data_IF_614140373433
#
_entry.id   IF_614140373433
#
_cell.length_a   1.000
_cell.length_b   1.000
_cell.length_c   1.000
_cell.angle_alpha   90.00
_cell.angle_beta   90.00
_cell.angle_gamma   90.00
#
_symmetry.space_group_name_H-M   'P 1'
#
loop_
_entity.id
_entity.type
_entity.pdbx_description
1 polymer ?
#
# COMPACT_ATOMS: atom_id res chain seq x y z
N UNK A 1 31.35 -10.71 14.47
CA UNK A 1 32.04 -9.37 14.78
C UNK A 1 32.70 -8.75 13.29
N UNK A 2 33.28 -9.56 12.12
CA UNK A 2 33.43 -9.14 10.54
C UNK A 2 31.95 -8.68 9.94
N UNK A 3 30.99 -9.44 9.83
CA UNK A 3 29.72 -9.20 9.49
C UNK A 3 28.86 -7.87 9.98
N UNK A 4 28.60 -7.70 11.12
CA UNK A 4 28.35 -6.43 11.96
C UNK A 4 28.82 -5.07 11.19
N UNK A 5 30.66 -5.20 11.14
CA UNK A 5 31.43 -4.27 10.92
C UNK A 5 31.06 -3.93 9.49
N UNK A 6 30.62 -4.79 8.67
CA UNK A 6 30.33 -4.65 6.94
C UNK A 6 28.99 -3.90 7.59
N UNK A 7 28.09 -4.41 7.86
CA UNK A 7 26.45 -3.80 7.89
C UNK A 7 26.48 -2.60 8.13
N UNK A 8 27.45 -1.72 9.72
CA UNK A 8 27.36 -0.75 10.51
C UNK A 8 27.89 0.35 9.22
N UNK A 9 29.19 0.22 8.36
CA UNK A 9 29.19 0.50 7.44
C UNK A 9 29.10 1.08 5.83
N UNK A 10 27.77 -0.25 5.58
CA UNK A 10 26.53 0.13 4.52
C UNK A 10 25.32 1.46 5.32
N UNK A 11 25.08 1.11 6.60
CA UNK A 11 24.55 2.13 6.95
C UNK A 11 24.77 3.49 7.50
N UNK A 12 25.60 3.40 7.81
CA UNK A 12 26.12 5.11 8.00
C UNK A 12 26.70 5.92 6.26
N UNK A 13 27.05 4.99 5.39
CA UNK A 13 27.11 5.04 4.21
C UNK A 13 25.50 6.11 3.83
N UNK A 14 24.19 4.84 4.13
CA UNK A 14 23.28 5.75 3.56
C UNK A 14 22.41 6.90 4.19
N UNK A 15 23.21 7.25 5.76
CA UNK A 15 22.63 7.85 6.47
C UNK A 15 23.31 9.57 5.92
N UNK A 16 24.43 9.41 5.22
CA UNK A 16 25.49 10.47 5.25
C UNK A 16 25.24 10.58 3.77
N UNK A 17 24.50 10.26 2.70
CA UNK A 17 23.83 10.47 1.55
C UNK A 17 22.50 11.54 2.02
N UNK A 18 21.61 10.85 2.72
CA UNK A 18 20.55 11.62 3.08
C UNK A 18 20.73 13.07 3.31
N UNK A 19 21.52 13.16 4.56
CA UNK A 19 22.10 14.62 5.55
C UNK A 19 22.53 15.54 4.11
N UNK A 20 23.27 14.81 2.66
CA UNK A 20 23.41 15.78 2.26
C UNK A 20 22.65 16.43 0.83
N UNK A 21 21.65 15.64 0.58
CA UNK A 21 20.39 15.68 0.19
C UNK A 21 19.46 16.99 0.65
N UNK A 22 19.36 17.17 2.06
CA UNK A 22 19.01 18.58 2.59
C UNK A 22 20.01 20.16 2.61
N UNK A 23 20.85 19.63 2.21
CA UNK A 23 21.90 21.01 2.09
C UNK A 23 21.57 21.45 0.65
N UNK A 24 21.11 20.19 -0.50
CA UNK A 24 21.15 20.95 -1.76
C UNK A 24 20.08 21.29 -1.85
N UNK A 25 18.81 20.86 -1.67
CA UNK A 25 17.66 21.95 -1.48
C UNK A 25 17.77 23.27 -1.12
N UNK A 26 18.54 23.25 -0.09
CA UNK A 26 18.26 25.19 0.49
C UNK A 26 19.28 25.86 -0.40
N UNK A 27 19.99 25.46 -1.22
CA UNK A 27 21.08 26.44 -2.07
C UNK A 27 20.74 26.64 -3.21
N UNK A 28 19.12 26.08 -3.79
CA UNK A 28 18.55 26.43 -5.03
C UNK A 28 17.42 27.27 -4.35
N UNK A 29 16.68 27.40 -3.65
CA UNK A 29 15.77 28.57 -3.45
C UNK A 29 16.00 29.89 -3.04
N UNK A 30 17.54 30.46 -3.27
CA UNK A 30 17.85 31.74 -3.11
C UNK A 30 18.44 32.30 -4.24
N UNK A 31 18.02 31.83 -5.29
CA UNK A 31 18.21 32.39 -6.75
C UNK A 31 17.29 33.13 -7.50
N UNK A 32 15.91 32.77 -7.02
CA UNK A 32 15.10 33.76 -7.58
C UNK A 32 13.95 34.49 -7.55
N UNK A 33 14.53 35.66 -6.19
CA UNK A 33 14.06 36.79 -5.64
C UNK A 33 14.55 37.73 -5.63
N UNK A 34 14.60 38.25 -7.48
CA UNK A 34 15.00 39.51 -7.50
C UNK A 34 13.79 39.97 -8.66
N UNK A 35 12.84 40.76 -8.48
CA UNK A 35 12.08 41.59 -9.92
C UNK A 35 10.63 41.80 -9.60
N UNK A 36 10.50 43.06 -9.44
CA UNK A 36 8.81 44.21 -9.54
C UNK A 36 7.86 44.01 -8.24
N UNK A 37 8.39 45.37 -8.00
CA UNK A 37 6.87 45.94 -7.30
C UNK A 37 6.00 46.96 -8.38
N UNK A 38 4.86 46.91 -8.06
CA UNK A 38 3.90 47.42 -8.51
C UNK A 38 2.34 47.10 -7.55
N UNK A 39 2.13 48.49 -7.40
CA UNK A 39 0.94 48.70 -6.74
C UNK A 39 -0.66 48.30 -6.85
N UNK A 40 -1.50 48.41 -5.68
CA UNK A 40 -2.90 48.15 -5.51
C UNK A 40 -3.61 47.36 -6.51
N UNK A 41 -3.93 46.23 -5.72
CA UNK A 41 -5.30 45.76 -6.07
C UNK A 41 -5.75 45.11 -4.74
N UNK A 42 -7.36 45.71 -3.91
CA UNK A 42 -7.96 45.25 -3.23
C UNK A 42 -8.30 43.30 -3.41
N UNK A 43 -7.43 42.22 -3.21
CA UNK A 43 -8.35 41.19 -3.41
C UNK A 43 -8.22 40.58 -1.83
N UNK A 44 -9.38 40.06 -1.47
CA UNK A 44 -9.22 38.94 0.23
C UNK A 44 -8.18 37.96 -0.11
N UNK A 45 -7.36 38.36 1.18
CA UNK A 45 -6.28 37.79 1.18
C UNK A 45 -6.38 35.66 1.35
N UNK A 46 -5.91 36.00 -0.25
CA UNK A 46 -5.64 33.94 -0.10
C UNK A 46 -4.31 33.67 0.54
N UNK A 47 -4.46 32.71 1.45
CA UNK A 47 -3.07 31.86 1.47
C UNK A 47 -2.47 31.45 0.77
N UNK A 48 -0.99 32.26 0.31
CA UNK A 48 -0.13 32.29 -1.08
C UNK A 48 0.90 30.78 -0.56
N UNK A 49 0.69 29.98 -0.36
CA UNK A 49 1.64 29.00 -0.20
C UNK A 49 0.83 27.34 -0.56
N UNK A 50 1.01 27.40 -1.99
CA UNK A 50 0.77 26.55 -2.54
C UNK A 50 2.37 25.57 -2.78
N UNK A 51 2.43 24.01 -2.77
CA UNK A 51 3.17 23.73 -2.46
C UNK A 51 3.70 23.22 -3.60
N UNK A 52 5.12 23.13 -4.01
CA UNK A 52 5.66 23.05 -5.41
C UNK A 52 5.09 21.93 -6.08
N UNK A 53 5.27 21.57 -7.51
CA UNK A 53 5.33 20.38 -7.84
C UNK A 53 6.35 20.56 -9.06
N UNK A 54 7.98 20.23 -8.96
CA UNK A 54 8.74 21.14 -9.42
C UNK A 54 9.23 20.15 -10.67
N UNK A 55 8.63 18.75 -10.56
CA UNK A 55 9.06 18.38 -11.80
C UNK A 55 7.69 17.62 -13.20
N UNK A 56 6.53 18.91 -12.81
CA UNK A 56 5.33 18.86 -13.67
C UNK A 56 5.34 20.05 -14.33
N UNK A 57 4.98 20.37 -14.84
CA UNK A 57 4.68 21.43 -15.88
C UNK A 57 3.17 21.56 -16.41
N UNK A 58 2.48 20.12 -16.77
CA UNK A 58 1.38 19.91 -17.28
C UNK A 58 0.07 20.83 -16.02
N UNK A 59 -0.92 21.37 -16.79
CA UNK A 59 -1.70 22.08 -15.65
C UNK A 59 -2.58 21.45 -15.42
N UNK A 60 -3.05 20.50 -16.40
CA UNK A 60 -4.23 19.24 -16.10
C UNK A 60 -3.79 18.41 -14.62
N UNK A 61 -2.09 18.19 -14.88
CA UNK A 61 -2.10 17.46 -13.41
C UNK A 61 -1.12 18.19 -12.39
N UNK A 62 -1.01 19.43 -12.56
CA UNK A 62 -0.88 20.40 -11.60
C UNK A 62 -2.06 20.28 -10.78
N UNK A 63 -3.51 21.19 -11.65
CA UNK A 63 -4.68 21.00 -11.13
C UNK A 63 -5.05 19.61 -10.08
N UNK A 64 -4.39 18.54 -11.27
CA UNK A 64 -5.03 17.26 -10.32
C UNK A 64 -4.73 17.15 -8.89
N UNK A 65 -2.96 17.39 -8.90
CA UNK A 65 -1.82 17.67 -7.79
C UNK A 65 -2.70 18.06 -6.68
N UNK A 66 -3.25 19.18 -7.07
CA UNK A 66 -3.74 20.56 -5.89
C UNK A 66 -5.25 20.23 -5.89
N UNK A 67 -5.41 19.23 -6.21
CA UNK A 67 -7.51 18.91 -6.11
C UNK A 67 -7.64 17.82 -4.38
N UNK A 68 -6.33 17.37 -3.89
CA UNK A 68 -6.09 16.66 -2.49
C UNK A 68 -7.07 17.54 -1.51
N UNK A 69 -8.22 16.71 -1.09
CA UNK A 69 -8.76 16.89 0.27
C UNK A 69 -8.34 16.32 1.35
N UNK A 70 -8.25 16.87 2.63
CA UNK A 70 -7.93 16.75 3.58
C UNK A 70 -9.50 16.18 4.32
N UNK A 71 -9.80 14.74 4.79
CA UNK A 71 -10.96 14.39 5.32
C UNK A 71 -11.06 14.79 6.75
N UNK A 72 -10.54 14.72 7.69
CA UNK A 72 -10.30 15.30 8.81
C UNK A 72 -10.13 16.98 8.78
N UNK A 73 -10.54 17.97 7.88
CA UNK A 73 -10.16 19.27 7.85
C UNK A 73 -9.33 19.72 8.74
N UNK A 74 -7.86 19.38 7.86
CA UNK A 74 -6.09 20.55 8.15
C UNK A 74 -6.00 19.68 9.29
N UNK A 75 -6.05 18.01 9.91
CA UNK A 75 -5.22 17.24 10.74
C UNK A 75 -3.74 16.39 9.53
N UNK A 76 -4.16 16.46 8.48
CA UNK A 76 -3.26 16.10 7.76
C UNK A 76 -3.03 14.51 8.11
N UNK A 77 -3.69 13.49 8.59
CA UNK A 77 -3.54 12.14 8.84
C UNK A 77 -3.88 11.38 7.48
N UNK A 78 -5.23 11.52 6.69
CA UNK A 78 -5.83 11.22 6.03
C UNK A 78 -6.04 12.08 4.49
N UNK A 79 -6.34 11.74 3.75
CA UNK A 79 -6.58 12.76 2.35
C UNK A 79 -7.07 11.87 1.24
N UNK A 80 -7.75 12.46 0.77
CA UNK A 80 -8.23 12.03 -0.54
C UNK A 80 -7.74 12.48 -1.98
N UNK A 81 -8.08 11.78 -3.14
CA UNK A 81 -7.18 12.13 -4.27
C UNK A 81 -8.41 11.55 -5.46
N UNK A 82 -8.63 12.17 -6.19
CA UNK A 82 -9.08 12.02 -7.58
C UNK A 82 -7.94 11.65 -8.78
N UNK A 83 -7.33 10.62 -9.21
CA UNK A 83 -6.31 10.66 -9.84
C UNK A 83 -7.13 10.68 -11.35
N UNK A 84 -6.96 11.60 -11.69
CA UNK A 84 -7.87 11.34 -13.49
C UNK A 84 -6.49 11.72 -14.42
N UNK A 85 -5.36 12.41 -14.19
CA UNK A 85 -4.17 11.88 -15.21
C UNK A 85 -4.08 10.15 -15.57
N UNK A 86 -3.80 9.98 -17.33
CA UNK A 86 -3.19 8.63 -17.32
C UNK A 86 -2.36 8.35 -16.92
N UNK A 87 -2.01 7.09 -16.16
CA UNK A 87 -1.26 6.80 -15.80
C UNK A 87 -0.22 5.57 -16.14
N UNK A 88 -0.67 5.12 -17.65
CA UNK A 88 0.40 4.12 -18.66
C UNK A 88 0.12 2.97 -18.30
N UNK A 89 -0.87 2.11 -17.51
CA UNK A 89 -0.49 0.87 -17.15
C UNK A 89 -0.53 -0.16 -18.38
N UNK A 90 -0.90 -0.01 -19.30
CA UNK A 90 -0.42 -1.01 -20.49
C UNK A 90 1.47 -0.93 -20.81
N UNK A 91 1.62 0.64 -20.88
CA UNK A 91 3.43 0.55 -20.99
C UNK A 91 3.75 0.18 -19.76
N UNK A 92 3.62 0.33 -18.34
CA UNK A 92 4.03 -0.37 -17.02
C UNK A 92 3.73 -1.68 -17.73
N UNK A 93 2.80 -2.31 -17.47
CA UNK A 93 2.95 -4.03 -17.72
C UNK A 93 3.90 -4.57 -18.88
N UNK A 94 3.79 -3.51 -19.81
CA UNK A 94 4.87 -3.66 -21.09
C UNK A 94 6.22 -3.65 -20.65
N UNK A 95 6.50 -2.59 -20.03
CA UNK A 95 8.06 -2.43 -19.54
C UNK A 95 8.24 -3.95 -18.49
N UNK A 96 7.58 -4.24 -17.78
CA UNK A 96 8.48 -5.54 -17.20
C UNK A 96 9.02 -5.28 -15.85
N UNK A 97 8.05 -3.77 -14.87
CA UNK A 97 8.52 -3.50 -13.57
C UNK A 97 8.83 -4.62 -13.09
N UNK A 98 9.88 -5.03 -12.10
CA UNK A 98 10.40 -5.83 -11.61
C UNK A 98 10.97 -4.75 -10.14
N UNK A 99 10.54 -4.47 -8.79
CA UNK A 99 11.02 -3.76 -8.31
C UNK A 99 11.17 -2.12 -8.43
N UNK A 100 11.53 -1.22 -7.05
CA UNK A 100 10.75 -0.13 -6.78
C UNK A 100 12.17 1.23 -7.70
N UNK A 101 13.10 0.47 -8.11
CA UNK A 101 13.90 0.97 -8.96
C UNK A 101 13.43 1.35 -10.49
N UNK A 102 13.02 0.36 -10.95
CA UNK A 102 11.85 0.56 -12.19
C UNK A 102 10.73 1.25 -12.28
N UNK A 103 9.91 0.94 -11.16
CA UNK A 103 8.88 2.22 -10.86
C UNK A 103 9.17 3.48 -11.07
N UNK A 104 10.13 3.94 -10.08
CA UNK A 104 10.69 4.97 -10.23
C UNK A 104 10.64 5.57 -11.58
N UNK A 105 11.74 4.75 -12.68
CA UNK A 105 12.23 5.25 -13.35
C UNK A 105 10.93 5.28 -14.68
N UNK A 106 10.04 4.08 -14.48
CA UNK A 106 9.08 4.63 -15.45
C UNK A 106 7.80 5.71 -15.02
N UNK A 107 7.62 6.25 -13.76
CA UNK A 107 7.10 7.07 -13.14
C UNK A 107 7.47 8.44 -13.72
N UNK A 108 9.45 8.10 -13.57
CA UNK A 108 9.68 9.98 -14.04
C UNK A 108 9.69 10.07 -15.66
N UNK A 109 9.80 8.97 -15.58
CA UNK A 109 9.83 8.97 -17.61
C UNK A 109 8.72 8.92 -18.35
N UNK A 110 7.56 8.78 -17.87
CA UNK A 110 6.07 8.31 -18.69
C UNK A 110 4.97 9.42 -17.67
N UNK A 111 5.25 9.71 -16.58
CA UNK A 111 4.37 10.21 -15.60
C UNK A 111 4.90 11.93 -15.32
N UNK A 112 5.88 12.19 -15.41
CA UNK A 112 6.26 13.49 -14.72
C UNK A 112 6.93 14.35 -16.20
N UNK A 113 7.29 15.20 -16.47
CA UNK A 113 7.53 16.44 -17.10
C UNK A 113 8.45 17.29 -17.57
N UNK A 114 9.21 16.62 -15.77
CA UNK A 114 10.95 16.61 -16.24
C UNK A 114 11.36 15.69 -15.29
N UNK A 115 12.80 15.33 -15.92
CA UNK A 115 13.19 13.99 -15.47
C UNK A 115 13.64 14.24 -14.07
N UNK A 116 13.42 13.75 -12.94
CA UNK A 116 14.14 13.97 -11.66
C UNK A 116 16.37 13.41 -11.75
N UNK A 117 16.69 14.63 -11.24
CA UNK A 117 18.13 13.70 -10.94
C UNK A 117 18.16 12.36 -10.29
N UNK A 118 18.53 11.64 -10.04
CA UNK A 118 18.47 10.01 -9.71
C UNK A 118 18.31 10.16 -8.22
N UNK A 119 16.97 9.68 -7.74
CA UNK A 119 16.79 8.98 -6.23
C UNK A 119 16.77 7.82 -6.30
N UNK A 120 17.49 6.71 -5.15
CA UNK A 120 17.08 5.81 -4.68
C UNK A 120 16.20 5.94 -3.49
N UNK A 121 14.72 5.61 -3.74
CA UNK A 121 14.14 5.16 -2.20
C UNK A 121 14.34 3.93 -1.59
N UNK A 122 14.82 3.56 -0.46
CA UNK A 122 14.96 2.46 0.38
C UNK A 122 13.56 2.35 1.00
N UNK A 123 12.60 1.18 1.06
CA UNK A 123 11.67 0.86 1.44
C UNK A 123 12.44 -0.08 2.46
N UNK A 124 12.61 0.36 3.66
CA UNK A 124 12.16 -1.17 4.70
C UNK A 124 11.39 -1.06 5.18
N UNK A 125 10.76 -2.39 5.72
CA UNK A 125 9.16 -3.22 5.61
C UNK A 125 9.17 -3.62 6.82
N UNK A 126 8.96 -3.01 8.10
CA UNK A 126 8.25 -3.63 9.27
C UNK A 126 6.75 -3.71 9.56
N UNK A 127 6.06 -4.58 8.72
CA UNK A 127 4.93 -4.44 8.63
C UNK A 127 4.00 -6.00 8.97
N UNK A 128 3.10 -5.91 9.64
CA UNK A 128 1.91 -6.10 10.30
C UNK A 128 0.90 -6.51 9.36
N UNK A 129 0.21 -7.35 9.09
CA UNK A 129 -1.04 -7.32 8.67
C UNK A 129 -2.38 -8.45 8.79
N UNK A 130 -3.77 -7.92 8.46
CA UNK A 130 -4.40 -9.19 8.86
C UNK A 130 -5.85 -8.91 7.90
N UNK A 131 -6.11 -9.83 7.26
CA UNK A 131 -7.15 -10.11 6.42
C UNK A 131 -8.11 -11.20 6.58
N UNK A 132 -9.63 -10.91 6.23
CA UNK A 132 -10.62 -11.68 6.42
C UNK A 132 -11.59 -11.69 5.30
N UNK A 133 -12.51 -12.91 5.00
CA UNK A 133 -13.40 -12.49 4.41
C UNK A 133 -14.66 -13.00 5.04
N UNK A 134 -16.08 -12.66 4.94
CA UNK A 134 -17.40 -12.95 5.68
C UNK A 134 -18.32 -12.70 4.99
N UNK A 135 -19.55 -12.55 5.26
CA UNK A 135 -20.90 -12.36 5.10
C UNK A 135 -21.68 -11.64 5.95
N UNK A 136 -22.05 -10.28 5.55
CA UNK A 136 -22.93 -9.79 6.81
C UNK A 136 -24.05 -10.46 7.07
N UNK A 137 -24.19 -10.61 8.24
CA UNK A 137 -25.17 -11.70 9.09
C UNK A 137 -26.44 -10.90 8.82
N UNK A 138 -26.81 -10.01 8.53
CA UNK A 138 -28.02 -8.62 8.73
C UNK A 138 -28.99 -8.69 6.94
N UNK A 139 -28.00 -8.85 5.70
CA UNK A 139 -28.25 -8.44 4.36
C UNK A 139 -27.80 -9.72 3.70
N UNK A 140 -26.16 -10.79 3.44
CA UNK A 140 -26.14 -11.23 3.16
C UNK A 140 -24.82 -10.85 1.96
N UNK A 141 -24.63 -9.51 2.21
CA UNK A 141 -23.44 -9.20 1.49
C UNK A 141 -22.26 -9.13 1.89
N UNK A 142 -21.59 -9.39 0.64
CA UNK A 142 -20.21 -9.69 0.71
C UNK A 142 -19.02 -8.30 1.59
N UNK A 143 -18.07 -9.27 2.29
CA UNK A 143 -17.57 -7.94 3.05
C UNK A 143 -16.02 -8.80 3.16
N UNK A 144 -14.75 -7.79 3.08
CA UNK A 144 -14.13 -7.71 3.68
C UNK A 144 -13.24 -6.92 4.62
N UNK A 145 -12.52 -7.85 5.36
CA UNK A 145 -12.09 -6.50 6.71
C UNK A 145 -10.15 -7.08 6.04
N UNK A 146 -9.81 -6.04 6.82
CA UNK A 146 -8.12 -5.32 6.24
C UNK A 146 -7.30 -4.49 7.12
N UNK A 147 -6.91 -5.05 8.45
CA UNK A 147 -5.88 -4.20 9.18
C UNK A 147 -4.18 -3.73 8.16
N UNK A 148 -3.87 -2.86 7.93
CA UNK A 148 -2.27 -2.27 7.78
C UNK A 148 -1.44 -2.00 8.78
N UNK A 149 -0.78 -2.86 9.22
CA UNK A 149 0.15 -1.97 10.55
C UNK A 149 1.66 -2.30 9.96
N UNK A 150 2.11 -1.11 10.54
CA UNK A 150 3.15 -0.82 10.13
C UNK A 150 3.65 0.76 11.53
N UNK A 151 5.10 0.22 11.47
CA UNK A 151 6.01 1.24 12.42
C UNK A 151 6.44 2.65 11.72
N UNK A 152 5.97 3.86 11.79
CA UNK A 152 6.53 4.44 11.41
C UNK A 152 6.86 5.59 12.37
N UNK A 153 8.86 4.93 12.26
CA UNK A 153 9.47 5.67 13.87
C UNK A 153 10.61 6.79 12.61
N UNK A 154 10.54 7.97 13.33
CA UNK A 154 12.26 8.58 13.20
C UNK A 154 13.16 7.58 13.36
N UNK A 155 13.97 7.91 12.25
CA UNK A 155 15.06 7.08 11.97
C UNK A 155 16.23 7.70 13.18
N UNK A 156 16.19 8.63 13.75
CA UNK A 156 17.31 8.91 14.89
C UNK A 156 16.26 8.79 16.01
N UNK A 157 15.70 9.69 16.47
CA UNK A 157 15.27 9.31 17.78
C UNK A 157 14.10 8.21 18.50
N UNK A 158 13.54 7.29 16.90
CA UNK A 158 12.99 5.96 17.23
C UNK A 158 11.19 6.63 17.97
N UNK A 159 10.93 7.43 18.03
CA UNK A 159 10.07 8.38 18.25
C UNK A 159 8.95 8.25 17.67
N UNK A 160 7.58 7.27 17.48
CA UNK A 160 6.85 7.42 16.07
C UNK A 160 6.20 8.81 15.72
N UNK A 161 6.26 8.98 14.26
CA UNK A 161 5.63 9.94 13.43
C UNK A 161 4.74 10.05 12.44
N UNK A 162 3.77 10.83 12.17
CA UNK A 162 2.71 10.64 11.91
C UNK A 162 2.71 11.12 10.17
N UNK A 163 2.33 9.67 9.58
CA UNK A 163 2.41 9.50 8.02
C UNK A 163 0.88 9.24 8.04
N UNK A 164 0.99 9.85 6.95
CA UNK A 164 -0.74 10.55 5.92
C UNK A 164 -0.74 9.01 5.44
N UNK A 165 -2.48 8.62 5.33
CA UNK A 165 -2.85 7.78 4.84
C UNK A 165 -3.55 8.28 3.30
N UNK A 166 -3.72 8.03 1.87
CA UNK A 166 -3.55 8.60 0.76
C UNK A 166 -5.10 7.89 0.26
N UNK A 167 -6.15 7.66 0.41
CA UNK A 167 -7.10 7.19 -0.32
C UNK A 167 -7.30 7.73 -1.92
N UNK A 168 -6.88 7.19 -3.25
CA UNK A 168 -7.15 7.27 -4.31
C UNK A 168 -8.02 6.67 -5.10
N UNK A 169 -8.86 7.48 -5.77
CA UNK A 169 -10.18 7.01 -7.01
C UNK A 169 -9.09 6.92 -7.96
N UNK A 170 -9.29 6.27 -9.16
CA UNK A 170 -9.36 6.15 -10.82
C UNK A 170 -10.44 5.62 -11.34
N UNK A 171 -10.25 6.37 -12.45
CA UNK A 171 -11.59 5.64 -13.40
C UNK A 171 -10.56 5.76 -14.94
N UNK A 172 -9.77 5.54 -15.19
CA UNK A 172 -8.80 4.64 -16.50
C UNK A 172 -9.61 4.33 -17.69
N UNK A 173 -8.86 5.20 -18.73
CA UNK A 173 -10.11 4.68 -20.03
C UNK A 173 -10.14 3.38 -20.27
N UNK A 174 -11.11 2.54 -20.32
CA UNK A 174 -11.22 0.97 -20.22
C UNK A 174 -10.62 0.08 -19.61
N UNK A 175 -10.65 0.58 -18.49
CA UNK A 175 -10.30 0.03 -17.44
C UNK A 175 -11.16 0.39 -16.00
N UNK A 176 -11.10 -0.48 -14.74
CA UNK A 176 -12.70 -0.45 -14.08
C UNK A 176 -12.25 1.00 -13.05
N UNK A 177 -12.96 2.05 -12.59
CA UNK A 177 -13.49 2.84 -11.67
C UNK A 177 -12.89 1.76 -10.23
N UNK A 178 -11.68 2.61 -9.44
CA UNK A 178 -11.55 1.97 -7.76
C UNK A 178 -11.05 3.12 -6.60
N UNK A 179 -11.28 2.51 -5.42
CA UNK A 179 -10.23 3.17 -4.47
C UNK A 179 -9.18 2.33 -4.16
N UNK A 180 -8.05 2.98 -3.97
CA UNK A 180 -7.25 2.18 -3.71
C UNK A 180 -6.80 3.08 -1.86
N UNK A 181 -5.97 2.72 -1.09
CA UNK A 181 -5.18 3.22 -0.22
C UNK A 181 -3.78 2.97 0.10
N UNK A 182 -2.88 4.15 -0.01
CA UNK A 182 -1.70 4.13 0.30
C UNK A 182 -0.81 5.02 1.33
N UNK A 183 0.20 4.38 1.60
CA UNK A 183 0.81 4.83 2.89
C UNK A 183 2.05 5.90 2.01
N UNK A 184 1.57 7.14 2.72
CA UNK A 184 2.54 8.52 2.20
C UNK A 184 3.79 8.24 2.80
N UNK A 185 4.38 7.27 3.10
CA UNK A 185 5.97 7.23 3.50
C UNK A 185 6.43 6.83 2.21
N UNK A 186 5.96 5.92 1.48
CA UNK A 186 6.18 5.17 0.18
C UNK A 186 6.38 6.57 -1.08
N UNK A 187 5.94 7.59 -0.45
CA UNK A 187 6.22 8.82 -1.56
C UNK A 187 7.06 9.71 -0.55
N UNK A 188 7.05 9.85 0.44
CA UNK A 188 8.40 10.19 1.66
C UNK A 188 7.56 11.42 2.08
N UNK A 189 6.08 11.12 2.08
CA UNK A 189 5.37 12.75 2.60
C UNK A 189 5.56 12.17 4.19
N UNK A 190 5.38 13.08 4.80
CA UNK A 190 5.01 12.98 6.08
C UNK A 190 3.37 13.97 6.39
N UNK A 191 2.92 13.61 7.66
CA UNK A 191 1.78 14.27 7.85
C UNK A 191 1.79 15.99 7.55
N UNK A 192 1.04 17.18 7.23
CA UNK A 192 0.87 18.22 6.86
C UNK A 192 1.73 18.17 5.73
N UNK A 193 2.32 17.19 4.75
CA UNK A 193 2.79 17.81 4.11
C UNK A 193 2.21 18.96 2.58
N UNK A 194 1.11 18.26 2.33
CA UNK A 194 -0.19 18.90 1.08
C UNK A 194 -0.12 20.51 1.95
N UNK A 195 0.22 20.87 2.70
CA UNK A 195 -0.39 22.51 3.41
C UNK A 195 1.41 23.25 4.01
N UNK A 196 2.16 22.71 4.25
CA UNK A 196 3.43 22.73 5.00
C UNK A 196 4.07 24.14 3.61
N UNK A 197 3.62 23.98 2.41
CA UNK A 197 4.10 25.17 1.25
C UNK A 197 5.93 24.79 1.13
N UNK A 198 6.24 23.49 1.35
CA UNK A 198 7.47 23.08 1.42
C UNK A 198 7.95 21.69 0.87
N UNK A 199 6.94 20.89 0.76
CA UNK A 199 7.09 19.64 0.22
C UNK A 199 6.58 19.98 -1.36
N UNK A 200 7.37 19.05 -2.46
CA UNK A 200 7.41 18.49 -3.38
C UNK A 200 6.10 17.43 -3.74
N UNK A 201 5.09 18.07 -4.63
CA UNK A 201 4.16 17.45 -4.74
C UNK A 201 4.06 16.29 -5.90
N UNK A 202 5.18 16.30 -6.70
CA UNK A 202 5.68 16.00 -8.19
C UNK A 202 5.63 13.95 -7.72
N UNK A 203 5.69 13.22 -6.85
CA UNK A 203 5.52 12.04 -6.16
C UNK A 203 4.62 11.30 -6.04
N UNK A 204 3.20 12.39 -6.07
CA UNK A 204 2.08 11.74 -6.65
C UNK A 204 1.54 11.43 -7.44
N UNK A 205 2.35 11.92 -8.11
CA UNK A 205 1.96 11.15 -9.51
C UNK A 205 2.66 9.57 -9.68
N UNK A 206 3.05 8.86 -8.48
CA UNK A 206 3.03 7.78 -8.40
C UNK A 206 2.43 6.83 -7.88
N UNK A 207 0.97 7.65 -7.49
CA UNK A 207 0.18 7.32 -6.67
C UNK A 207 -0.86 5.74 -6.63
N UNK A 208 -1.06 5.24 -7.88
CA UNK A 208 -1.91 4.55 -8.73
C UNK A 208 -0.78 3.64 -8.75
N UNK A 209 0.61 3.42 -8.27
CA UNK A 209 1.18 2.38 -8.41
C UNK A 209 1.90 1.93 -6.82
N UNK A 210 1.28 2.00 -5.79
CA UNK A 210 2.06 1.99 -4.90
C UNK A 210 0.84 1.75 -3.62
N UNK A 211 -0.72 1.25 -4.09
CA UNK A 211 -1.69 1.09 -3.47
C UNK A 211 -1.23 -0.51 -2.85
N UNK A 212 -1.68 -0.50 -1.31
CA UNK A 212 -1.28 -1.62 -0.12
C UNK A 212 -2.44 -2.28 -0.25
N UNK A 213 -3.82 -2.14 -0.60
CA UNK A 213 -4.95 -2.43 -0.78
C UNK A 213 -6.01 -1.80 -1.65
N UNK A 214 -7.18 -2.36 -1.76
CA UNK A 214 -8.73 -1.62 -2.49
C UNK A 214 -9.55 -2.35 -2.79
N UNK A 215 -10.59 -1.26 -3.57
CA UNK A 215 -11.93 -2.23 -4.16
C UNK A 215 -11.70 -1.34 -5.57
N UNK A 216 -12.90 -2.11 -6.58
CA UNK A 216 -13.19 -1.43 -7.55
C UNK A 216 -14.59 -1.40 -8.05
N UNK A 217 -14.95 -1.22 -9.15
CA UNK A 217 -16.81 -0.75 -9.23
C UNK A 217 -17.56 -2.01 -9.44
N UNK A 218 -16.59 -3.64 -9.79
CA UNK A 218 -17.76 -4.77 -9.58
C UNK A 218 -17.20 -5.20 -8.41
N UNK A 219 -17.01 -4.74 -7.40
CA UNK A 219 -16.84 -4.85 -6.06
C UNK A 219 -16.08 -6.03 -5.79
N UNK A 220 -14.70 -6.39 -6.81
CA UNK A 220 -13.72 -6.93 -6.38
C UNK A 220 -12.39 -6.21 -5.56
N UNK A 221 -12.22 -6.90 -4.44
CA UNK A 221 -10.95 -5.84 -3.45
C UNK A 221 -9.72 -6.89 -3.25
N UNK A 222 -8.36 -6.24 -3.62
CA UNK A 222 -7.12 -7.41 -3.04
C UNK A 222 -6.40 -6.23 -1.89
N UNK A 223 -5.45 -6.81 -1.13
CA UNK A 223 -4.78 -6.56 -0.44
C UNK A 223 -3.30 -7.53 -0.57
N UNK A 224 -2.23 -6.34 0.05
CA UNK A 224 -1.29 -7.51 -0.18
C UNK A 224 -0.58 -7.35 1.44
N UNK A 225 -0.29 -8.50 2.51
CA UNK A 225 0.70 -8.60 3.60
C UNK A 225 1.64 -9.40 3.33
N UNK A 226 2.61 -8.72 4.57
CA UNK A 226 4.09 -9.17 4.38
C UNK A 226 4.27 -10.41 4.57
N UNK A 227 4.75 -11.17 4.08
CA UNK A 227 5.51 -12.39 4.57
C UNK A 227 7.31 -11.97 4.58
N UNK A 228 7.60 -12.85 6.03
CA UNK A 228 8.66 -12.63 6.42
C UNK A 228 9.61 -14.23 5.20
N UNK A 229 10.93 -14.15 5.05
CA UNK A 229 11.53 -14.38 4.46
C UNK A 229 12.25 -13.85 2.84
N UNK A 230 13.13 -14.78 1.94
CA UNK A 230 13.08 -14.21 0.41
C UNK A 230 12.23 -13.48 -0.19
N UNK A 231 12.65 -12.14 -0.65
CA UNK A 231 11.97 -11.56 -1.72
C UNK A 231 11.71 -12.30 -2.99
N UNK A 232 10.02 -12.11 -3.21
CA UNK A 232 9.77 -13.13 -4.45
C UNK A 232 10.30 -12.89 -5.95
N UNK A 233 10.66 -13.59 -6.51
CA UNK A 233 11.10 -14.01 -7.51
C UNK A 233 10.47 -15.30 -8.56
N UNK A 234 9.96 -14.72 -9.24
CA UNK A 234 9.77 -16.00 -10.44
C UNK A 234 10.23 -15.74 -11.96
N UNK A 235 10.55 -16.76 -12.38
CA UNK A 235 11.32 -16.73 -13.67
C UNK A 235 10.59 -18.07 -14.80
N UNK A 236 9.31 -18.03 -14.79
CA UNK A 236 8.44 -18.72 -15.92
C UNK A 236 9.10 -18.29 -17.37
N UNK A 237 9.87 -19.16 -18.16
CA UNK A 237 9.99 -18.89 -19.72
C UNK A 237 8.76 -18.23 -20.50
N UNK A 238 9.03 -17.07 -21.10
CA UNK A 238 8.14 -16.26 -21.43
C UNK A 238 7.14 -15.51 -21.11
N UNK A 239 7.18 -15.53 -19.83
CA UNK A 239 6.34 -13.87 -19.38
C UNK A 239 6.84 -12.79 -18.21
N UNK A 240 6.82 -11.46 -18.67
CA UNK A 240 7.04 -11.07 -18.24
C UNK A 240 6.60 -10.59 -16.79
N UNK A 241 7.99 -9.63 -16.12
CA UNK A 241 7.96 -9.31 -14.66
C UNK A 241 7.23 -8.41 -14.42
N UNK A 242 6.34 -8.74 -13.25
CA UNK A 242 5.53 -7.45 -12.59
C UNK A 242 6.04 -7.24 -11.02
N UNK A 243 6.14 -5.97 -10.91
CA UNK A 243 6.18 -5.54 -9.14
C UNK A 243 5.07 -6.15 -8.33
N UNK A 244 5.36 -6.21 -7.09
CA UNK A 244 3.80 -6.60 -6.60
C UNK A 244 3.14 -5.75 -6.68
N UNK A 245 3.30 -4.06 -6.42
CA UNK A 245 2.31 -2.76 -6.31
C UNK A 245 1.85 -2.49 -7.65
N UNK A 246 2.40 -2.89 -8.52
CA UNK A 246 1.76 -2.85 -10.56
C UNK A 246 0.73 -3.82 -10.41
N UNK A 247 1.17 -5.60 -9.79
CA UNK A 247 0.51 -5.63 -9.88
C UNK A 247 -1.32 -5.81 -9.08
N UNK A 248 -1.18 -4.99 -8.52
CA UNK A 248 -2.17 -4.64 -7.61
C UNK A 248 -2.79 -3.38 -8.11
N UNK A 249 -2.22 -2.72 -9.21
CA UNK A 249 -2.97 -1.95 -9.92
C UNK A 249 -3.61 -2.62 -10.93
N UNK A 250 -2.67 -3.62 -11.65
CA UNK A 250 -3.28 -4.43 -12.48
C UNK A 250 -5.03 -4.98 -12.39
N UNK A 251 -4.91 -5.39 -11.07
CA UNK A 251 -5.72 -6.26 -10.23
C UNK A 251 -7.07 -5.43 -10.35
N UNK A 252 -7.04 -4.27 -9.74
CA UNK A 252 -7.80 -3.36 -10.17
C UNK A 252 -8.85 -2.86 -11.23
N UNK A 253 -7.78 -2.41 -11.98
CA UNK A 253 -8.19 -1.75 -13.13
C UNK A 253 -8.49 -3.07 -14.16
N UNK A 254 -8.64 -4.57 -13.69
CA UNK A 254 -8.79 -5.38 -15.11
C UNK A 254 -9.59 -6.38 -14.10
N UNK A 255 -9.48 -6.99 -12.91
CA UNK A 255 -10.14 -7.83 -12.63
C UNK A 255 -11.69 -7.37 -12.12
N UNK A 256 -12.48 -8.38 -12.03
CA UNK A 256 -14.17 -8.50 -11.40
C UNK A 256 -14.24 -9.46 -10.21
N UNK A 257 -13.78 -10.20 -10.90
CA UNK A 257 -13.63 -11.52 -10.20
C UNK A 257 -12.52 -12.06 -9.39
N UNK A 258 -12.66 -12.94 -8.33
CA UNK A 258 -11.28 -13.49 -7.45
C UNK A 258 -10.82 -14.69 -9.13
N UNK A 259 -11.33 -15.33 -10.00
CA UNK A 259 -10.59 -16.29 -10.57
C UNK A 259 -10.23 -15.17 -11.95
N UNK A 260 -10.74 -14.28 -12.34
CA UNK A 260 -10.38 -13.34 -13.20
C UNK A 260 -8.87 -12.60 -12.50
N UNK A 261 -8.88 -12.27 -10.93
CA UNK A 261 -7.32 -11.84 -10.82
C UNK A 261 -6.07 -13.11 -10.87
N UNK A 262 -6.79 -14.11 -10.73
CA UNK A 262 -5.59 -15.28 -10.42
C UNK A 262 -5.26 -15.27 -11.75
N UNK A 263 -6.18 -15.55 -13.10
CA UNK A 263 -5.86 -15.58 -14.09
C UNK A 263 -5.49 -14.05 -14.65
N UNK A 264 -5.14 -13.52 -14.37
CA UNK A 264 -3.78 -12.22 -14.57
C UNK A 264 -2.56 -12.44 -13.83
N UNK A 265 -2.73 -12.92 -12.43
CA UNK A 265 -1.37 -12.82 -12.04
C UNK A 265 -0.16 -14.09 -12.72
N UNK A 266 -1.33 -15.28 -13.35
CA UNK A 266 -0.65 -16.32 -14.00
C UNK A 266 -0.03 -15.76 -14.92
N UNK A 267 -0.04 -14.57 -15.85
CA UNK A 267 0.39 -13.91 -16.73
C UNK A 267 1.88 -13.46 -16.67
N UNK A 268 2.18 -13.35 -15.53
CA UNK A 268 3.27 -12.55 -15.17
C UNK A 268 4.49 -13.43 -14.35
N UNK A 269 5.59 -12.84 -14.37
CA UNK A 269 6.33 -13.78 -13.35
C UNK A 269 6.66 -12.26 -11.96
N UNK A 270 5.87 -12.56 -10.86
CA UNK A 270 5.99 -11.49 -9.76
C UNK A 270 7.05 -11.93 -9.32
N UNK A 271 7.44 -10.62 -8.76
CA UNK A 271 8.64 -9.66 -8.36
C UNK A 271 8.75 -8.92 -7.01
N UNK A 272 9.25 -8.96 -6.06
CA UNK A 272 9.58 -8.02 -4.63
C UNK A 272 10.50 -7.45 -4.76
N UNK A 273 11.04 -6.18 -3.96
CA UNK A 273 11.79 -5.97 -3.46
C UNK A 273 12.79 -6.72 -3.12
N UNK A 274 14.28 -6.49 -3.39
CA UNK A 274 15.23 -7.41 -2.60
C UNK A 274 15.43 -7.19 -1.38
N UNK A 275 14.76 -6.93 -0.58
CA UNK A 275 14.69 -6.28 0.80
C UNK A 275 14.22 -7.79 2.05
N UNK A 276 14.81 -8.62 1.83
CA UNK A 276 13.95 -9.94 2.44
C UNK A 276 12.28 -9.54 2.48
N UNK A 277 11.25 -9.46 1.77
CA UNK A 277 10.00 -9.29 1.79
C UNK A 277 9.54 -9.94 0.75
N UNK A 278 8.74 -11.06 0.95
CA UNK A 278 8.02 -11.77 -0.03
C UNK A 278 6.39 -11.05 0.57
N UNK A 279 4.99 -11.92 0.02
CA UNK A 279 4.15 -11.28 -0.04
C UNK A 279 3.23 -12.10 -0.56
N UNK A 280 1.46 -12.20 0.36
CA UNK A 280 1.01 -12.98 -0.21
C UNK A 280 -0.06 -11.87 -0.83
N UNK A 281 -1.09 -12.27 -1.76
CA UNK A 281 -2.29 -11.49 -1.65
C UNK A 281 -3.70 -11.74 -1.66
N UNK A 282 -4.39 -11.38 -0.32
CA UNK A 282 -5.89 -11.42 -0.24
C UNK A 282 -6.80 -11.25 -0.86
N UNK A 283 -7.23 -12.07 -1.62
CA UNK A 283 -8.42 -11.26 -3.04
C UNK A 283 -9.89 -11.88 -2.47
N UNK A 284 -10.75 -10.91 -2.92
CA UNK A 284 -12.22 -10.99 -2.16
C UNK A 284 -13.13 -10.33 -3.31
N UNK A 285 -14.67 -11.13 -3.76
CA UNK A 285 -15.60 -10.51 -4.35
C UNK A 285 -16.62 -10.27 -4.20
N UNK A 286 -17.65 -9.69 -5.13
CA UNK A 286 -18.97 -9.20 -4.76
C UNK A 286 -19.96 -10.70 -4.85
N UNK A 287 -19.15 -12.09 -5.63
CA UNK A 287 -20.02 -13.08 -5.64
C UNK A 287 -20.06 -13.81 -4.22
N UNK A 288 -18.92 -13.91 -3.62
CA UNK A 288 -18.00 -14.25 -2.38
C UNK A 288 -17.28 -15.42 -2.15
N UNK A 289 -16.49 -14.89 -3.51
CA UNK A 289 -15.21 -16.29 -3.36
C UNK A 289 -14.11 -15.29 -2.91
N UNK A 290 -12.73 -15.98 -2.50
CA UNK A 290 -11.71 -15.39 -1.56
C UNK A 290 -11.23 -16.35 -2.14
N UNK A 291 -9.61 -16.26 -2.24
CA UNK A 291 -8.48 -16.68 -2.11
C UNK A 291 -7.08 -15.77 -1.46
N UNK A 292 -6.10 -16.70 -1.00
CA UNK A 292 -4.82 -16.39 -0.73
C UNK A 292 -4.04 -16.77 -2.01
N UNK A 293 -3.30 -16.19 -2.41
CA UNK A 293 -2.50 -16.06 -4.00
C UNK A 293 -0.61 -15.76 -2.73
N UNK A 294 0.06 -17.44 -2.70
CA UNK A 294 1.33 -17.01 -1.96
C UNK A 294 2.36 -17.30 -3.27
N UNK A 295 3.64 -17.05 -3.63
CA UNK A 295 4.48 -17.43 -3.92
C UNK A 295 5.80 -17.97 -3.37
N UNK A 296 5.11 -19.47 -3.67
CA UNK A 296 6.79 -19.89 -2.32
C UNK A 296 7.59 -20.62 -3.11
N UNK A 297 9.12 -20.97 -2.35
CA UNK A 297 10.02 -21.58 -2.79
C UNK A 297 9.75 -22.50 -2.41
N UNK A 298 11.01 -23.73 -2.99
CA UNK A 298 10.78 -25.09 -2.75
C UNK A 298 11.68 -25.22 -1.08
N UNK A 299 10.95 -25.65 -0.59
CA UNK A 299 11.58 -26.01 0.98
C UNK A 299 12.65 -26.78 1.08
N UNK A 300 13.26 -27.65 0.36
CA UNK A 300 14.37 -28.69 0.22
C UNK A 300 15.56 -28.25 -1.05
N UNK A 301 14.89 -27.52 -1.57
CA UNK A 301 16.02 -26.69 -2.81
C UNK A 301 16.57 -25.15 -2.55
N UNK A 302 16.74 -24.68 -3.92
CA UNK A 302 16.95 -23.38 -4.16
C UNK A 302 15.73 -22.45 -3.52
N UNK A 303 15.71 -21.57 -2.74
CA UNK A 303 15.08 -20.55 -2.43
C UNK A 303 14.34 -19.95 -3.71
N UNK A 304 15.04 -19.72 -4.78
CA UNK A 304 14.36 -19.51 -5.79
C UNK A 304 14.40 -20.70 -6.81
N UNK A 305 13.74 -20.32 -8.43
CA UNK A 305 13.00 -19.18 -8.38
C UNK A 305 11.11 -19.51 -8.11
N UNK A 306 10.75 -18.84 -6.96
CA UNK A 306 9.20 -19.05 -6.90
C UNK A 306 8.52 -19.72 -7.69
N UNK A 307 7.26 -20.22 -7.36
CA UNK A 307 6.19 -20.70 -7.98
C UNK A 307 4.79 -19.85 -7.34
N UNK A 308 3.87 -19.96 -7.96
CA UNK A 308 2.65 -19.44 -7.42
C UNK A 308 1.33 -20.00 -6.94
N UNK A 309 1.16 -19.97 -5.78
CA UNK A 309 0.42 -21.33 -5.07
C UNK A 309 -1.13 -20.61 -4.61
N UNK A 310 -2.04 -21.13 -5.32
CA UNK A 310 -3.81 -20.29 -4.88
C UNK A 310 -4.21 -21.25 -4.13
N UNK A 311 -4.58 -20.57 -3.05
CA UNK A 311 -5.43 -21.10 -2.09
C UNK A 311 -6.49 -20.36 -1.92
N UNK A 312 -7.96 -21.40 -2.44
CA UNK A 312 -8.93 -21.18 -2.15
C UNK A 312 -10.09 -22.03 -1.93
N UNK A 313 -11.50 -21.87 -1.73
CA UNK A 313 -12.22 -23.36 -1.91
C UNK A 313 -12.33 -23.78 -0.39
N UNK A 314 -11.74 -23.33 0.66
CA UNK A 314 -11.48 -23.70 2.03
C UNK A 314 -11.73 -22.76 3.10
N UNK A 315 -12.44 -22.81 4.28
CA UNK A 315 -12.89 -21.78 4.99
C UNK A 315 -11.70 -21.80 6.00
N UNK A 316 -10.09 -22.41 5.84
CA UNK A 316 -9.20 -21.73 6.66
C UNK A 316 -8.50 -20.86 5.74
N UNK A 317 -8.82 -20.79 4.59
CA UNK A 317 -8.13 -19.73 3.73
C UNK A 317 -9.39 -18.14 3.44
N UNK A 318 -10.10 -17.80 4.62
CA UNK A 318 -10.76 -16.73 4.74
C UNK A 318 -10.47 -15.59 5.92
N UNK A 319 -9.41 -15.92 6.15
CA UNK A 319 -8.57 -15.13 6.69
C UNK A 319 -6.86 -15.23 7.02
N UNK A 320 -6.25 -14.22 7.36
CA UNK A 320 -4.70 -14.65 6.95
C UNK A 320 -3.96 -12.93 7.87
N UNK A 321 -2.66 -13.62 8.02
CA UNK A 321 -1.83 -12.82 8.81
C UNK A 321 -0.87 -12.78 8.11
N UNK A 322 0.86 -12.77 8.45
CA UNK A 322 1.99 -12.46 8.32
C UNK A 322 2.93 -14.03 7.91
N UNK A 323 2.42 -15.13 7.91
CA UNK A 323 2.77 -16.43 7.69
C UNK A 323 2.47 -16.88 6.65
N UNK A 324 3.10 -18.20 5.78
CA UNK A 324 2.70 -18.78 4.71
C UNK A 324 2.03 -19.85 5.37
N UNK A 325 0.46 -20.03 4.87
CA UNK A 325 -0.54 -20.75 5.02
C UNK A 325 -0.42 -21.97 3.53
N UNK A 326 0.06 -21.92 2.30
CA UNK A 326 0.33 -23.16 1.54
C UNK A 326 0.99 -24.32 2.15
N UNK A 327 0.21 -25.27 2.05
CA UNK A 327 0.98 -26.77 2.62
C UNK A 327 2.29 -27.12 2.16
N UNK A 328 2.70 -26.46 1.31
CA UNK A 328 4.44 -26.84 0.89
C UNK A 328 5.09 -25.88 1.65
N UNK A 329 4.86 -25.18 2.06
CA UNK A 329 5.43 -23.95 3.03
C UNK A 329 5.04 -24.04 5.13
N UNK A 330 4.46 -24.68 5.24
CA UNK A 330 3.30 -25.23 6.38
C UNK A 330 4.87 -25.52 7.52
N UNK A 331 5.93 -26.41 7.49
CA UNK A 331 6.71 -26.77 7.88
C UNK A 331 8.16 -25.81 7.60
N UNK A 332 8.09 -25.15 7.34
CA UNK A 332 9.23 -24.14 7.16
C UNK A 332 8.92 -23.08 8.58
N UNK A 333 10.46 -22.00 8.77
CA UNK A 333 10.21 -21.10 9.65
C UNK A 333 8.97 -20.40 9.74
N UNK A 334 8.72 -19.79 8.23
CA UNK A 334 7.91 -18.85 7.84
C UNK A 334 6.56 -19.68 8.10
N UNK A 335 6.64 -20.47 7.70
CA UNK A 335 5.05 -21.37 7.39
C UNK A 335 4.63 -21.33 8.89
N UNK A 336 2.66 -21.97 8.38
CA UNK A 336 1.96 -22.06 9.83
C UNK A 336 1.63 -22.65 11.14
N UNK A 337 2.78 -23.91 10.78
CA UNK A 337 3.49 -24.69 12.20
C UNK A 337 4.31 -24.04 13.00
N UNK A 338 5.57 -22.87 12.16
CA UNK A 338 6.63 -22.61 13.02
C UNK A 338 6.77 -21.42 13.41
N UNK A 339 6.01 -20.17 12.00
CA UNK A 339 5.64 -19.17 11.97
C UNK A 339 5.27 -18.48 14.02
N UNK A 340 6.00 -17.60 14.41
CA UNK A 340 5.00 -16.45 15.24
C UNK A 340 4.62 -15.14 14.85
N UNK A 341 5.11 -14.56 13.75
CA UNK A 341 4.71 -13.12 13.26
C UNK A 341 3.34 -13.26 13.01
N UNK A 342 2.67 -12.56 13.48
CA UNK A 342 1.10 -12.63 13.26
C UNK A 342 -0.27 -13.95 13.76
N UNK A 343 0.09 -14.94 14.82
CA UNK A 343 0.21 -16.19 15.15
C UNK A 343 -1.28 -15.92 15.88
N UNK A 344 -0.96 -14.71 16.83
CA UNK A 344 -2.14 -14.57 17.72
C UNK A 344 -2.91 -14.10 17.06
N UNK A 345 -3.04 -13.09 16.16
CA UNK A 345 -4.08 -12.45 15.38
C UNK A 345 -4.65 -13.27 14.31
N UNK A 346 -4.02 -14.21 13.63
CA UNK A 346 -4.91 -15.62 13.20
C UNK A 346 -5.61 -16.28 14.29
N UNK A 347 -5.20 -16.48 14.85
CA UNK A 347 -6.18 -17.59 16.19
C UNK A 347 -7.49 -16.92 16.36
N UNK A 348 -7.23 -15.46 16.98
CA UNK A 348 -8.04 -14.35 17.19
C UNK A 348 -9.59 -14.38 15.76
N UNK A 349 -8.81 -14.15 14.96
CA UNK A 349 -9.73 -14.37 13.47
C UNK A 349 -10.06 -15.50 13.44
N UNK A 350 -9.55 -16.63 13.08
CA UNK A 350 -9.93 -18.11 13.39
C UNK A 350 -11.22 -18.02 14.19
N UNK A 351 -10.63 -18.07 15.51
CA UNK A 351 -12.01 -18.66 16.99
C UNK A 351 -12.73 -17.91 16.36
N UNK A 352 -13.11 -16.20 15.92
CA UNK A 352 -14.39 -15.33 16.02
C UNK A 352 -14.99 -15.88 14.84
N UNK A 353 -14.28 -16.00 13.99
CA UNK A 353 -14.92 -16.20 12.17
C UNK A 353 -15.86 -17.65 12.22
N UNK A 354 -15.34 -18.64 12.79
CA UNK A 354 -15.72 -20.11 13.15
C UNK A 354 -16.54 -19.92 14.20
N UNK A 355 -16.80 -18.99 15.88
CA UNK A 355 -18.01 -18.94 16.40
C UNK A 355 -18.91 -18.26 15.51
N UNK A 356 -18.77 -17.47 14.72
CA UNK A 356 -19.87 -16.63 13.64
C UNK A 356 -20.52 -17.05 12.85
N UNK A 357 -19.98 -18.68 12.85
CA UNK A 357 -19.79 -19.25 10.90
C UNK A 357 -20.26 -18.44 9.55
N UNK A 358 -18.48 -17.59 9.95
CA UNK A 358 -18.08 -16.73 9.00
C UNK A 358 -19.32 -15.39 8.52
N UNK A 359 -20.15 -14.93 9.22
CA UNK A 359 -21.19 -14.36 9.19
C UNK A 359 -21.27 -13.29 10.27
N UNK A 360 -20.77 -12.10 9.65
CA UNK A 360 -20.50 -10.88 10.88
C UNK A 360 -21.47 -9.47 10.39
N UNK A 361 -21.79 -8.77 11.05
CA UNK A 361 -22.62 -7.31 10.66
C UNK A 361 -21.36 -6.32 10.19
N UNK A 362 -21.42 -5.66 9.67
CA UNK A 362 -20.09 -4.87 9.37
C UNK A 362 -19.15 -4.18 10.50
N UNK A 363 -20.27 -3.83 11.79
CA UNK A 363 -20.24 -3.27 13.21
C UNK A 363 -19.34 -4.49 13.92
N UNK A 364 -19.90 -5.46 13.65
CA UNK A 364 -18.93 -6.32 14.22
C UNK A 364 -17.65 -7.23 13.76
N UNK A 365 -17.64 -6.71 12.33
CA UNK A 365 -16.36 -6.70 11.28
C UNK A 365 -15.04 -5.83 12.02
N UNK A 366 -15.51 -4.44 11.98
CA UNK A 366 -14.93 -3.46 13.12
C UNK A 366 -13.82 -4.34 13.84
N UNK A 367 -15.20 -4.07 14.80
CA UNK A 367 -14.80 -4.98 16.33
C UNK A 367 -13.89 -6.17 16.35
N UNK A 368 -13.92 -6.86 15.32
CA UNK A 368 -12.65 -8.11 15.06
C UNK A 368 -11.33 -7.53 14.47
N UNK A 369 -11.46 -6.68 13.65
CA UNK A 369 -10.29 -5.38 13.10
C UNK A 369 -10.06 -4.79 13.98
N UNK A 370 -10.38 -4.21 15.24
CA UNK A 370 -10.17 -3.78 16.65
C UNK A 370 -9.15 -4.79 17.50
N UNK A 371 -10.27 -5.74 17.50
CA UNK A 371 -9.42 -7.21 18.55
C UNK A 371 -8.30 -7.74 18.02
N UNK A 372 -8.13 -7.89 16.52
CA UNK A 372 -6.19 -8.04 16.00
C UNK A 372 -5.39 -6.41 16.04
N UNK A 373 -5.82 -5.48 16.14
CA UNK A 373 -5.18 -4.16 15.62
C UNK A 373 -3.97 -4.21 16.93
N UNK A 374 -2.84 -4.12 16.46
CA UNK A 374 -1.39 -3.91 16.68
C UNK A 374 -1.38 -2.54 17.53
N UNK A 375 -0.76 -2.30 18.60
CA UNK A 375 -0.71 -1.16 19.41
C UNK A 375 -0.48 -1.05 20.85
N UNK A 376 -0.04 -0.10 21.71
CA UNK A 376 0.83 -0.18 22.90
C UNK A 376 -0.60 -1.05 24.10
N UNK A 377 -1.54 -0.99 23.78
CA UNK A 377 -2.77 -1.57 24.29
C UNK A 377 -2.37 -3.03 24.44
N UNK A 378 -2.60 -3.63 23.13
CA UNK A 378 -2.06 -5.49 22.79
C UNK A 378 -0.66 -5.12 22.52
N UNK A 379 0.31 -5.56 23.17
CA UNK A 379 1.74 -5.86 23.10
C UNK A 379 1.58 -7.23 22.83
N UNK A 380 1.14 -8.05 23.56
CA UNK A 380 0.93 -9.37 22.95
C UNK A 380 0.82 -10.05 21.43
N UNK A 381 0.03 -8.90 20.76
CA UNK A 381 -0.52 -9.62 19.36
C UNK A 381 1.00 -8.84 18.48
N UNK A 382 1.76 -7.77 18.79
CA UNK A 382 2.88 -7.38 17.77
C UNK A 382 3.21 -6.13 18.45
N UNK A 383 4.55 -6.06 18.50
CA UNK A 383 5.33 -4.62 18.60
C UNK A 383 4.81 -3.59 17.62
N UNK A 384 4.08 -4.03 16.51
CA UNK A 384 3.43 -3.05 15.25
C UNK A 384 2.46 -2.02 16.61
N UNK A 385 2.03 -1.03 14.59
CA UNK A 385 0.90 -0.22 14.92
C UNK A 385 -0.23 -0.35 14.42
N UNK A 386 -1.14 -0.46 13.91
CA UNK A 386 -2.16 -0.25 12.98
C UNK A 386 -2.62 0.71 12.41
N UNK A 387 -2.02 1.20 11.12
CA UNK A 387 -2.24 2.85 10.34
C UNK A 387 -3.49 3.01 10.40
N UNK A 388 -4.17 1.56 9.45
CA UNK A 388 -5.59 1.64 9.15
C UNK A 388 -6.27 0.39 9.35
N UNK A 389 -7.74 0.58 9.60
CA UNK A 389 -8.27 -0.53 9.57
C UNK A 389 -9.87 -0.24 8.59
N UNK A 390 -9.88 -1.30 7.36
CA UNK A 390 -11.21 -1.02 6.56
C UNK A 390 -11.96 -2.31 6.90
N UNK A 391 -13.41 -1.95 6.78
CA UNK A 391 -14.36 -3.11 5.92
C UNK A 391 -15.05 -2.79 4.65
N UNK A 392 -14.54 -3.50 3.65
CA UNK A 392 -14.93 -3.19 2.40
C UNK A 392 -16.08 -3.94 2.33
N UNK A 393 -17.48 -2.98 2.17
CA UNK A 393 -18.92 -3.94 1.33
C UNK A 393 -18.91 -4.23 0.03
N UNK A 394 -18.51 -5.21 -0.53
CA UNK A 394 -17.83 -5.75 -2.01
C UNK A 394 -19.36 -5.64 -2.99
N UNK A 395 -20.71 -6.07 -2.14
CA UNK A 395 -21.92 -5.90 -2.81
C UNK A 395 -22.04 -4.49 -2.51
N UNK A 396 -21.66 -3.39 -2.24
CA UNK A 396 -22.61 -2.01 -1.98
C UNK A 396 -21.55 -1.06 -3.31
N UNK A 397 -20.25 -1.81 -2.97
CA UNK A 397 -18.86 -0.84 -3.00
C UNK A 397 -18.76 0.31 -2.29
N UNK A 398 -18.93 -0.10 -0.86
CA UNK A 398 -18.20 1.02 0.25
C UNK A 398 -17.05 0.37 0.73
N UNK A 399 -16.09 1.25 1.69
CA UNK A 399 -15.23 1.05 2.53
C UNK A 399 -15.86 1.85 3.58
N UNK A 400 -15.62 1.48 4.68
CA UNK A 400 -15.76 1.80 6.00
C UNK A 400 -14.27 1.62 6.66
N UNK A 401 -13.97 2.84 7.23
CA UNK A 401 -12.38 2.97 7.51
C UNK A 401 -11.58 4.03 8.46
N UNK A 402 -11.59 3.08 9.92
CA UNK A 402 -11.06 3.67 10.78
C UNK A 402 -9.07 4.00 10.54
N UNK A 403 -9.09 5.38 10.95
CA UNK A 403 -7.42 4.81 10.65
C UNK A 403 -6.81 5.45 12.70
N UNK A 404 -5.45 4.89 12.44
CA UNK A 404 -4.65 5.24 14.14
C UNK A 404 -5.27 4.50 14.97
N UNK A 405 -6.00 3.65 14.76
CA UNK A 405 -6.82 2.72 16.07
C UNK A 405 -8.24 3.58 16.55
N UNK A 406 -8.55 4.88 15.91
CA UNK A 406 -9.47 5.65 16.16
C UNK A 406 -10.78 4.94 15.43
N UNK A 407 -11.25 3.68 16.22
CA UNK A 407 -12.46 2.86 15.71
C UNK A 407 -14.41 3.72 16.28
N UNK A 408 -14.07 4.48 16.86
CA UNK A 408 -15.13 5.47 17.11
C UNK A 408 -15.28 6.83 15.85
N UNK A 409 -14.14 6.51 15.35
CA UNK A 409 -14.37 7.75 14.43
C UNK A 409 -14.10 7.03 12.62
N UNK A 410 -14.69 7.00 12.39
CA UNK A 410 -15.17 5.95 10.98
C UNK A 410 -15.09 7.22 9.56
N UNK A 411 -14.57 7.06 8.70
CA UNK A 411 -14.83 7.54 7.52
C UNK A 411 -15.42 6.70 6.22
N UNK A 412 -16.43 6.62 5.27
CA UNK A 412 -17.18 5.88 4.37
C UNK A 412 -16.93 6.22 3.11
N UNK A 413 -16.07 5.47 2.57
CA UNK A 413 -15.63 5.93 0.89
C UNK A 413 -16.73 5.07 0.09
N UNK A 414 -16.67 5.12 -1.36
CA UNK A 414 -17.75 4.76 -2.59
C UNK A 414 -16.69 4.92 -3.46
N UNK A 415 -17.15 4.14 -4.24
CA UNK A 415 -16.36 4.39 -5.26
C UNK A 415 -16.69 5.18 -6.47
N UNK A 416 -16.08 6.09 -6.96
CA UNK A 416 -16.51 7.19 -7.34
C UNK A 416 -16.24 7.59 -9.10
#
# INVERSE_FOLDING_TARGET
MKQEKKRNQTFEGIINNMLRWQTLLATIAIALTLGACSDDDDTPWQPTTQNKAALITDQEKLTMLRSMVDLEGNKGRIYEMRYTADYKLDEALNAGIDGTNSLIAFVAQHLMDVMPQQKSLALSFDAGCSAFACTDASTGNRLMGRNFDFNHLDPDTKERIMIPMIAVHTAPAGGKKSVSFVDGQFLNYKSGFYTDGTSDLSMLMALPYVPLDGMNEDGFAVSVLKLDGDYTQQEEVGKKKIFTTVAMRMLLDKAGTVDEAIELLEQYNMCSDKVQASYHFFLADAKGDYAIVEYTADPNGSSKPHKMEVLKDNDAYRYVTNFYVAPSMADTEHGINHSQHGMARYETLRNKLQEMNYRLTPTQGMELLKAVAQGPENPELSTGFTQWSEMYNLSKKTVTLSILREFDHNFVLGIQ
#
